data_IF_622966194843
#
_entry.id   IF_622966194843
#
_cell.length_a   1.000
_cell.length_b   1.000
_cell.length_c   1.000
_cell.angle_alpha   90.00
_cell.angle_beta   90.00
_cell.angle_gamma   90.00
#
_symmetry.space_group_name_H-M   'P 1'
#
loop_
_entity.id
_entity.type
_entity.pdbx_description
1 polymer ?
#
# COMPACT_ATOMS: atom_id res chain seq x y z
N UNK A 1 5.41 -9.93 -15.60
CA UNK A 1 6.64 -9.40 -14.68
C UNK A 1 6.86 -7.51 -14.87
N UNK A 2 6.41 -6.97 -13.57
CA UNK A 2 6.49 -5.40 -14.12
C UNK A 2 8.02 -5.12 -14.00
N UNK A 3 8.09 -3.94 -15.18
CA UNK A 3 9.68 -3.70 -15.61
C UNK A 3 9.82 -2.08 -15.23
N UNK A 4 10.84 -1.17 -15.48
CA UNK A 4 11.26 0.18 -15.33
C UNK A 4 10.45 0.25 -16.52
N UNK A 5 10.79 0.28 -17.70
CA UNK A 5 9.89 1.06 -19.01
C UNK A 5 8.44 1.09 -19.18
N UNK A 6 7.98 -0.21 -18.56
CA UNK A 6 6.31 0.30 -18.20
C UNK A 6 5.98 0.64 -17.18
N UNK A 7 6.25 1.26 -15.98
CA UNK A 7 6.39 2.13 -15.20
C UNK A 7 6.46 3.96 -15.87
N UNK A 8 7.57 3.91 -16.57
CA UNK A 8 8.04 5.04 -16.87
C UNK A 8 7.22 5.22 -18.29
N UNK A 9 6.84 4.38 -18.60
CA UNK A 9 5.65 4.46 -20.26
C UNK A 9 3.82 4.74 -19.58
N UNK A 10 3.77 4.14 -18.13
CA UNK A 10 2.46 4.58 -17.46
C UNK A 10 2.61 5.78 -16.85
N UNK A 11 3.44 6.10 -16.63
CA UNK A 11 3.98 7.93 -15.68
C UNK A 11 4.37 8.73 -16.94
N UNK A 12 4.55 8.42 -18.36
CA UNK A 12 4.24 9.31 -19.55
C UNK A 12 2.74 9.66 -19.85
N UNK A 13 2.23 8.62 -19.81
CA UNK A 13 0.52 9.02 -19.65
C UNK A 13 0.58 10.55 -18.69
N UNK A 14 0.58 10.45 -17.60
CA UNK A 14 0.44 10.96 -16.42
C UNK A 14 0.97 12.34 -16.78
N UNK A 15 1.94 12.38 -17.13
CA UNK A 15 2.80 13.71 -17.67
C UNK A 15 2.25 14.47 -19.08
N UNK A 16 1.81 13.67 -19.95
CA UNK A 16 0.60 14.13 -20.78
C UNK A 16 -0.53 14.74 -20.47
N UNK A 17 -1.01 13.97 -20.04
CA UNK A 17 -2.31 14.79 -19.33
C UNK A 17 -2.70 15.59 -18.35
N UNK A 18 -1.21 16.20 -17.29
CA UNK A 18 -1.13 17.13 -16.84
C UNK A 18 -1.21 18.53 -17.81
N UNK A 19 -1.97 19.66 -17.10
CA UNK A 19 -2.60 20.77 -17.93
C UNK A 19 -1.34 21.60 -17.80
N UNK A 20 -1.07 21.50 -16.75
CA UNK A 20 0.28 22.88 -15.67
C UNK A 20 1.65 22.83 -16.33
N UNK A 21 2.32 20.98 -16.32
CA UNK A 21 3.26 20.41 -17.16
C UNK A 21 4.31 21.31 -16.08
N UNK A 22 4.78 21.37 -14.99
CA UNK A 22 5.09 21.86 -14.13
C UNK A 22 6.63 20.91 -13.34
N UNK A 23 6.35 19.72 -13.66
CA UNK A 23 7.20 18.92 -13.80
C UNK A 23 6.68 18.11 -12.12
N UNK A 24 5.61 18.26 -11.72
CA UNK A 24 5.16 17.35 -10.26
C UNK A 24 5.35 15.77 -10.73
N UNK A 25 4.85 15.64 -11.84
CA UNK A 25 5.06 13.96 -11.90
C UNK A 25 6.28 13.51 -12.71
N UNK A 26 7.26 13.76 -12.41
CA UNK A 26 9.13 13.54 -12.91
C UNK A 26 9.08 12.42 -11.92
N UNK A 27 9.39 10.74 -12.31
CA UNK A 27 9.75 9.99 -11.61
C UNK A 27 11.37 9.95 -11.22
N UNK A 28 11.74 9.06 -10.16
CA UNK A 28 12.62 8.68 -9.92
C UNK A 28 12.62 7.47 -9.31
N UNK A 29 13.92 6.78 -9.57
CA UNK A 29 14.23 5.44 -9.15
C UNK A 29 15.52 5.04 -8.31
N UNK A 30 15.10 4.38 -6.74
CA UNK A 30 15.98 4.17 -6.15
C UNK A 30 17.15 2.81 -6.81
N UNK A 31 17.99 2.73 -6.29
CA UNK A 31 18.74 1.53 -6.96
C UNK A 31 17.93 0.27 -6.61
N UNK A 32 18.05 -1.04 -7.27
CA UNK A 32 17.55 -2.29 -6.93
C UNK A 32 18.50 -2.86 -5.42
N UNK A 33 17.20 -3.31 -4.65
CA UNK A 33 17.17 -3.78 -3.16
C UNK A 33 18.29 -4.99 -3.46
N UNK A 34 19.03 -5.08 -2.35
CA UNK A 34 20.14 -6.43 -2.40
C UNK A 34 19.17 -7.85 -1.56
N UNK A 35 19.63 -8.71 -2.09
CA UNK A 35 18.80 -10.28 -1.70
C UNK A 35 18.80 -10.29 -0.31
N UNK A 36 19.92 -9.63 0.66
CA UNK A 36 20.24 -9.94 1.93
C UNK A 36 18.88 -9.08 2.62
N UNK A 37 18.63 -7.92 2.37
CA UNK A 37 17.65 -6.36 2.80
C UNK A 37 16.45 -7.41 2.45
N UNK A 38 16.17 -7.78 1.41
CA UNK A 38 14.93 -8.05 1.43
C UNK A 38 14.85 -9.37 2.29
N UNK A 39 15.67 -10.56 2.52
CA UNK A 39 15.57 -11.71 3.38
C UNK A 39 15.38 -11.18 4.71
N UNK A 40 15.75 -9.89 5.23
CA UNK A 40 16.02 -9.31 6.49
C UNK A 40 14.52 -8.88 6.71
N UNK A 41 14.06 -8.06 5.49
CA UNK A 41 12.20 -7.70 5.82
C UNK A 41 11.44 -8.67 5.99
N UNK A 42 11.85 -9.88 4.90
CA UNK A 42 10.73 -11.01 5.26
C UNK A 42 10.62 -11.84 6.38
N UNK A 43 11.94 -11.04 6.76
CA UNK A 43 12.28 -12.10 8.56
C UNK A 43 11.60 -11.22 9.58
N UNK A 44 11.18 -9.82 9.66
CA UNK A 44 10.90 -8.69 10.44
C UNK A 44 9.61 -8.91 10.17
N UNK A 45 8.57 -9.17 8.86
CA UNK A 45 7.43 -9.02 8.91
C UNK A 45 7.00 -10.85 9.22
N UNK A 46 7.62 -11.50 9.26
CA UNK A 46 7.30 -12.86 9.69
C UNK A 46 6.41 -13.41 8.21
N UNK A 47 6.95 -12.94 6.76
CA UNK A 47 6.54 -13.72 5.64
C UNK A 47 6.95 -13.30 4.55
N UNK A 48 7.34 -14.29 3.62
CA UNK A 48 8.06 -13.97 2.07
C UNK A 48 7.12 -13.04 2.03
N UNK A 49 8.22 -12.02 0.69
CA UNK A 49 7.41 -11.12 0.33
C UNK A 49 6.37 -11.82 -1.31
N UNK A 50 5.38 -10.98 -1.49
CA UNK A 50 4.92 -11.84 -2.66
C UNK A 50 5.84 -11.81 -3.88
N UNK A 51 6.09 -12.79 -4.83
CA UNK A 51 6.81 -12.80 -5.38
C UNK A 51 6.89 -11.71 -6.73
N UNK A 52 6.02 -10.76 -7.48
CA UNK A 52 6.22 -9.69 -8.17
C UNK A 52 6.64 -8.61 -7.92
N UNK A 53 6.66 -8.01 -6.08
CA UNK A 53 7.45 -7.46 -5.23
C UNK A 53 8.60 -7.28 -5.17
N UNK A 54 8.91 -8.91 -4.60
CA UNK A 54 10.15 -9.54 -4.20
C UNK A 54 11.06 -8.62 -5.71
N UNK A 55 10.64 -9.13 -7.37
CA UNK A 55 11.00 -9.11 -8.13
C UNK A 55 10.97 -7.54 -8.28
N UNK A 56 10.37 -6.76 -8.00
CA UNK A 56 10.15 -5.11 -8.25
C UNK A 56 11.40 -4.60 -7.84
N UNK A 57 11.46 -4.96 -6.37
CA UNK A 57 12.52 -5.15 -5.15
C UNK A 57 14.30 -5.18 -6.18
N UNK A 58 14.43 -6.00 -6.43
CA UNK A 58 15.62 -6.70 -7.09
C UNK A 58 15.96 -6.34 -7.99
N UNK A 59 14.80 -6.02 -9.04
CA UNK A 59 15.53 -5.96 -10.22
C UNK A 59 15.10 -4.79 -11.05
N UNK A 60 13.87 -3.29 -10.51
CA UNK A 60 13.41 -2.05 -10.85
C UNK A 60 14.21 -0.94 -9.64
N UNK A 61 13.96 -1.93 -8.43
CA UNK A 61 14.33 -0.72 -7.17
C UNK A 61 12.84 -0.22 -7.13
N UNK A 62 12.36 0.17 -6.13
CA UNK A 62 11.73 1.86 -5.24
C UNK A 62 11.28 2.69 -6.35
N UNK A 63 10.39 3.47 -6.40
CA UNK A 63 10.74 4.45 -7.24
C UNK A 63 9.12 5.83 -6.61
N UNK A 64 9.45 6.62 -7.10
CA UNK A 64 8.10 7.61 -6.55
C UNK A 64 8.12 8.90 -7.48
N UNK A 65 7.35 9.47 -7.51
CA UNK A 65 7.64 10.81 -7.86
C UNK A 65 8.41 11.93 -6.89
N UNK A 66 8.67 12.89 -7.82
CA UNK A 66 10.18 14.14 -7.23
C UNK A 66 9.40 14.59 -5.89
N UNK A 67 8.03 14.93 -6.41
CA UNK A 67 7.56 15.99 -5.39
C UNK A 67 6.29 15.34 -4.57
N UNK A 68 6.29 14.15 -4.43
CA UNK A 68 5.44 13.17 -3.96
C UNK A 68 5.08 14.07 -2.31
N UNK A 69 3.81 14.09 -2.05
CA UNK A 69 3.34 14.84 -0.68
C UNK A 69 3.70 16.02 -0.96
N UNK A 70 3.99 16.92 -1.87
CA UNK A 70 4.43 17.99 -1.95
C UNK A 70 3.23 19.06 -3.16
N UNK A 71 3.01 17.63 -4.03
CA UNK A 71 1.90 17.50 -4.85
C UNK A 71 0.79 16.75 -5.01
N UNK A 72 -0.52 16.89 -5.36
CA UNK A 72 -1.43 15.97 -5.50
C UNK A 72 -1.36 14.87 -6.44
N UNK A 73 -2.12 13.97 -6.43
CA UNK A 73 -2.02 12.61 -6.80
C UNK A 73 -0.33 12.13 -7.67
N UNK A 74 0.62 12.44 -6.15
CA UNK A 74 1.48 11.99 -6.90
C UNK A 74 1.62 10.14 -5.67
N UNK A 75 2.35 9.67 -5.93
CA UNK A 75 2.77 8.35 -5.49
C UNK A 75 4.22 7.83 -5.22
N UNK A 76 4.39 6.89 -4.30
CA UNK A 76 5.59 6.14 -4.06
C UNK A 76 5.35 4.65 -3.81
N UNK A 77 6.42 3.89 -4.12
CA UNK A 77 7.04 2.60 -3.66
C UNK A 77 8.19 3.08 -2.65
N UNK A 78 8.19 2.16 -1.30
CA UNK A 78 9.23 2.75 -0.69
C UNK A 78 10.30 1.38 -0.53
N UNK A 79 11.51 1.73 -0.76
CA UNK A 79 12.55 0.75 -0.60
C UNK A 79 12.77 -0.24 0.35
N UNK A 80 13.05 -0.96 0.38
CA UNK A 80 13.53 -2.02 1.66
C UNK A 80 14.57 -1.21 2.18
N UNK A 81 15.29 -0.99 2.06
CA UNK A 81 16.17 -0.63 2.90
C UNK A 81 15.42 0.21 3.72
N UNK A 82 14.72 1.10 3.06
CA UNK A 82 14.22 2.24 3.83
C UNK A 82 13.19 1.89 4.68
N UNK A 83 12.49 0.99 4.33
CA UNK A 83 11.84 0.09 5.17
C UNK A 83 12.09 -0.39 6.79
N UNK A 84 13.26 -1.46 6.33
CA UNK A 84 14.39 -1.63 7.13
C UNK A 84 14.77 -0.84 8.30
N UNK A 85 15.33 0.18 7.57
CA UNK A 85 15.61 1.49 8.34
C UNK A 85 14.41 2.07 9.75
N UNK A 86 12.83 1.79 9.34
CA UNK A 86 12.21 2.33 9.85
C UNK A 86 12.01 1.10 10.91
N UNK A 87 11.91 -0.01 10.55
CA UNK A 87 11.42 -1.36 11.73
C UNK A 87 12.63 -1.08 12.33
N UNK A 88 13.76 -1.39 12.66
CA UNK A 88 15.02 -2.01 13.17
C UNK A 88 15.95 -0.66 13.98
N UNK A 89 15.21 0.58 13.86
CA UNK A 89 15.85 1.75 14.83
C UNK A 89 14.72 2.39 16.02
N UNK A 90 14.97 2.26 17.32
CA UNK A 90 13.92 2.90 18.42
C UNK A 90 13.92 4.04 18.23
N UNK A 91 15.06 5.03 17.77
CA UNK A 91 15.00 5.96 17.85
C UNK A 91 13.46 7.01 17.08
N UNK A 92 13.53 5.85 15.79
CA UNK A 92 12.88 6.07 14.94
C UNK A 92 10.97 6.22 15.14
N UNK A 93 10.83 5.88 16.43
CA UNK A 93 9.49 6.30 17.11
C UNK A 93 9.21 7.04 17.57
N UNK A 94 9.59 8.42 16.63
CA UNK A 94 8.69 10.03 16.58
C UNK A 94 7.67 9.79 15.08
N UNK A 95 6.80 11.00 15.71
CA UNK A 95 5.93 11.06 14.74
C UNK A 95 6.18 11.17 12.73
N UNK A 96 5.12 10.12 12.61
CA UNK A 96 5.28 10.10 10.70
C UNK A 96 6.18 9.24 10.36
N UNK A 97 6.32 8.08 11.40
CA UNK A 97 7.06 6.31 11.44
C UNK A 97 6.51 5.26 11.95
N UNK A 98 6.40 4.78 10.96
CA UNK A 98 5.46 2.97 11.49
C UNK A 98 6.29 2.60 12.36
N UNK A 99 5.85 1.75 13.45
CA UNK A 99 6.08 0.55 14.26
C UNK A 99 5.93 -0.48 13.69
N UNK A 100 5.35 -0.51 12.63
CA UNK A 100 5.23 -2.46 12.02
C UNK A 100 4.94 -1.62 10.87
N UNK A 101 5.24 -2.32 9.68
CA UNK A 101 4.21 -2.36 8.15
C UNK A 101 3.01 -2.43 8.18
N UNK A 102 2.35 -2.71 9.12
CA UNK A 102 0.99 -2.84 9.25
C UNK A 102 0.43 -1.65 9.04
N UNK A 103 -1.08 -1.98 7.85
CA UNK A 103 -1.91 -0.64 7.38
C UNK A 103 -2.18 0.11 9.15
N UNK A 104 -2.95 -0.03 9.80
CA UNK A 104 -3.25 0.94 11.18
C UNK A 104 -1.93 1.50 11.01
N UNK A 105 -1.19 0.44 11.80
CA UNK A 105 0.22 1.31 11.81
C UNK A 105 0.94 2.32 10.88
N UNK A 106 0.66 1.90 9.70
CA UNK A 106 0.62 2.96 8.48
C UNK A 106 0.43 4.25 8.24
N UNK A 107 -1.13 4.07 8.97
CA UNK A 107 -1.95 5.22 8.49
C UNK A 107 -1.88 6.31 10.24
N UNK A 108 -1.73 5.48 11.43
CA UNK A 108 -0.93 6.30 12.40
C UNK A 108 -0.09 7.17 12.42
N UNK A 109 0.76 6.28 11.26
CA UNK A 109 2.25 6.93 11.51
C UNK A 109 1.74 8.56 10.66
N UNK A 110 1.41 8.18 9.29
CA UNK A 110 1.13 9.28 8.60
C UNK A 110 0.18 10.58 9.14
N UNK A 111 -0.78 10.27 9.31
CA UNK A 111 -1.50 11.05 10.29
C UNK A 111 -1.71 11.19 11.36
N UNK A 112 -0.60 11.04 12.13
CA UNK A 112 -0.85 11.19 13.75
C UNK A 112 -1.82 9.72 14.75
N UNK A 113 -1.67 10.06 16.00
CA UNK A 113 -2.84 8.95 16.41
C UNK A 113 -4.16 9.32 16.11
N UNK A 114 -4.92 8.51 15.63
CA UNK A 114 -6.39 9.05 15.11
C UNK A 114 -7.16 8.05 16.11
N UNK A 115 -7.84 9.08 16.64
CA UNK A 115 -8.92 8.64 17.90
C UNK A 115 -10.18 8.22 17.35
N UNK A 116 -10.32 7.95 15.93
CA UNK A 116 -11.56 7.17 15.04
C UNK A 116 -11.27 5.75 15.40
N UNK A 117 -9.68 5.70 15.48
CA UNK A 117 -9.37 4.07 15.24
C UNK A 117 -9.72 3.60 16.89
N UNK A 118 -8.75 4.21 17.87
CA UNK A 118 -8.68 4.32 19.33
C UNK A 118 -10.35 3.74 20.02
N UNK A 119 -11.43 4.73 19.72
CA UNK A 119 -12.86 4.78 20.28
C UNK A 119 -13.88 3.75 19.54
N UNK A 120 -13.37 3.36 18.40
CA UNK A 120 -14.70 3.07 17.61
C UNK A 120 -14.26 1.42 16.78
N UNK A 121 -12.91 1.66 16.83
CA UNK A 121 -12.30 -0.24 15.97
C UNK A 121 -12.30 -0.78 17.40
N UNK A 122 -12.36 -1.80 16.96
CA UNK A 122 -11.91 -2.92 17.79
C UNK A 122 -10.64 -3.46 18.14
N UNK A 123 -9.73 -3.66 19.38
CA UNK A 123 -8.50 -3.53 19.09
C UNK A 123 -7.60 -4.90 18.63
N UNK A 124 -8.93 -5.88 18.79
CA UNK A 124 -8.45 -7.46 17.75
C UNK A 124 -8.90 -6.89 16.39
N UNK A 125 -9.60 -6.38 15.99
CA UNK A 125 -9.54 -5.62 14.45
C UNK A 125 -8.34 -5.48 14.07
N UNK A 126 -7.70 -4.19 14.75
CA UNK A 126 -6.42 -3.27 15.00
C UNK A 126 -5.73 -4.65 14.69
N UNK A 127 -5.65 -5.02 15.41
CA UNK A 127 -4.38 -6.24 15.54
C UNK A 127 -4.37 -7.57 14.22
N UNK A 128 -5.60 -7.61 14.19
CA UNK A 128 -5.53 -8.85 13.21
C UNK A 128 -5.29 -8.03 11.66
N UNK A 129 -5.63 -6.83 11.55
CA UNK A 129 -5.32 -5.96 10.34
C UNK A 129 -3.82 -5.76 9.91
N UNK A 130 -3.06 -5.35 11.05
CA UNK A 130 -1.73 -4.98 10.94
C UNK A 130 -1.09 -5.87 10.83
N UNK A 131 -1.62 -7.37 11.38
CA UNK A 131 -0.71 -8.20 11.55
C UNK A 131 -0.90 -9.09 9.76
N UNK A 132 -1.76 -8.70 9.05
CA UNK A 132 -2.40 -9.32 7.81
C UNK A 132 -1.96 -8.65 6.56
N UNK A 133 -2.05 -7.27 6.86
CA UNK A 133 -2.23 -6.40 5.78
C UNK A 133 -0.51 -5.50 5.97
N UNK A 134 0.14 -5.81 4.65
CA UNK A 134 1.48 -4.78 5.00
C UNK A 134 1.07 -4.22 3.87
N UNK A 135 1.68 -3.03 4.39
CA UNK A 135 2.00 -1.88 3.56
C UNK A 135 3.35 -0.99 2.97
N UNK A 136 3.58 -1.51 1.57
CA UNK A 136 5.02 -1.30 0.85
C UNK A 136 4.74 0.18 -0.22
N UNK A 137 3.63 0.71 0.05
CA UNK A 137 3.64 2.41 -0.94
C UNK A 137 2.37 3.22 -0.76
N UNK A 138 2.03 3.91 -1.43
CA UNK A 138 0.91 4.57 -1.35
C UNK A 138 1.01 5.72 -2.67
N UNK A 139 -0.63 6.85 -2.84
CA UNK A 139 -0.58 7.77 -3.58
C UNK A 139 -0.84 8.79 -2.63
N UNK A 140 -0.26 10.06 -2.47
CA UNK A 140 -1.22 11.22 -1.72
C UNK A 140 -1.79 11.90 -2.98
N UNK A 141 -3.38 11.95 -2.75
CA UNK A 141 -4.37 12.49 -3.82
C UNK A 141 -4.69 13.62 -3.19
N UNK A 142 -4.89 14.30 -2.32
CA UNK A 142 -4.73 15.58 -1.55
C UNK A 142 -4.43 15.71 -0.30
N UNK A 143 -4.89 16.45 0.66
CA UNK A 143 -4.17 17.08 1.65
C UNK A 143 -5.17 16.41 2.53
N UNK A 144 -6.62 15.54 2.77
CA UNK A 144 -6.98 14.95 3.45
C UNK A 144 -7.05 13.37 3.13
N UNK A 145 -6.41 12.94 1.79
CA UNK A 145 -6.90 11.39 1.66
C UNK A 145 -5.43 10.96 0.68
N UNK A 146 -5.39 9.78 0.82
CA UNK A 146 -3.87 8.87 1.21
C UNK A 146 -4.53 7.90 0.46
N UNK A 147 -3.95 7.38 -0.46
CA UNK A 147 -4.30 5.42 -0.92
C UNK A 147 -2.85 4.60 -0.49
N UNK A 148 -3.43 3.65 0.35
CA UNK A 148 -2.51 3.24 0.71
C UNK A 148 -2.47 1.91 0.11
N UNK A 149 -1.14 1.12 -0.38
CA UNK A 149 -1.00 0.08 -0.70
C UNK A 149 -0.47 -1.13 -0.17
N UNK A 150 -1.01 -1.87 -0.17
CA UNK A 150 -0.75 -3.45 0.91
C UNK A 150 -0.43 -4.71 0.22
N UNK A 151 0.31 -5.67 0.65
CA UNK A 151 -0.25 -7.14 0.37
C UNK A 151 -0.46 -7.94 1.69
N UNK A 152 -1.47 -8.78 1.52
CA UNK A 152 -2.00 -9.87 2.61
C UNK A 152 -1.15 -10.82 2.60
N UNK A 153 -1.34 -11.77 3.71
CA UNK A 153 -0.24 -12.96 3.73
C UNK A 153 -0.50 -13.96 2.64
N UNK A 154 -1.75 -14.00 1.70
CA UNK A 154 -1.73 -14.89 0.56
C UNK A 154 -1.11 -13.96 -0.32
N UNK A 155 -0.53 -13.19 -0.55
CA UNK A 155 0.27 -12.60 -1.62
C UNK A 155 -0.90 -11.50 -2.33
N UNK A 156 -1.81 -11.89 -2.12
CA UNK A 156 -3.38 -10.50 -2.82
C UNK A 156 -2.72 -9.65 -2.42
N UNK A 157 -2.83 -8.61 -3.53
CA UNK A 157 -2.44 -7.06 -3.27
C UNK A 157 -3.97 -6.08 -3.68
N UNK A 158 -4.15 -4.74 -2.51
CA UNK A 158 -5.21 -4.20 -2.44
C UNK A 158 -4.30 -2.85 -1.94
N UNK A 159 -5.22 -2.17 -2.10
CA UNK A 159 -5.84 -0.81 -1.92
C UNK A 159 -6.58 -0.23 -0.81
N UNK A 160 -6.22 0.53 0.12
CA UNK A 160 -6.71 1.24 1.48
C UNK A 160 -6.74 3.02 1.17
N UNK A 161 -8.47 3.64 0.76
CA UNK A 161 -8.47 4.86 0.65
C UNK A 161 -8.71 5.44 1.93
N UNK A 162 -7.78 5.91 2.60
CA UNK A 162 -8.15 6.51 3.83
C UNK A 162 -8.05 8.27 3.29
N UNK A 163 -9.67 8.71 3.50
CA UNK A 163 -10.26 9.92 3.91
C UNK A 163 -10.21 10.68 5.66
N UNK A 164 -8.99 11.41 5.98
CA UNK A 164 -9.20 11.86 7.51
C UNK A 164 -10.84 12.40 7.56
N UNK A 165 -11.89 13.06 6.88
CA UNK A 165 -13.07 13.61 7.32
C UNK A 165 -13.70 12.51 6.97
N UNK A 166 -13.79 11.17 7.00
CA UNK A 166 -14.41 9.92 6.93
C UNK A 166 -14.79 9.01 7.71
N UNK A 167 -14.35 9.39 9.11
CA UNK A 167 -14.00 8.55 10.14
C UNK A 167 -14.74 7.41 10.45
N UNK A 168 -16.33 7.44 10.10
CA UNK A 168 -17.02 6.01 10.05
C UNK A 168 -16.56 5.09 9.09
N UNK A 169 -16.78 5.95 7.88
CA UNK A 169 -16.18 5.02 6.09
C UNK A 169 -14.78 4.10 6.40
N UNK A 170 -13.90 5.11 6.95
CA UNK A 170 -12.69 4.14 7.49
C UNK A 170 -12.46 3.13 8.36
N UNK A 171 -13.17 3.21 9.68
CA UNK A 171 -13.47 2.43 10.70
C UNK A 171 -13.94 0.96 10.06
N UNK A 172 -15.54 1.03 9.21
CA UNK A 172 -15.77 0.23 8.77
C UNK A 172 -15.13 -0.69 7.57
N UNK A 173 -14.36 -0.24 7.10
CA UNK A 173 -13.44 -0.63 5.93
C UNK A 173 -12.10 -1.29 6.80
N UNK A 174 -11.92 -1.09 6.87
CA UNK A 174 -10.66 -1.80 8.11
C UNK A 174 -11.67 -2.99 9.08
N UNK A 175 -13.18 -2.44 9.42
CA UNK A 175 -13.16 -4.44 10.20
C UNK A 175 -13.77 -5.55 8.78
N UNK A 176 -14.10 -4.39 7.50
CA UNK A 176 -14.15 -5.27 6.27
C UNK A 176 -13.03 -6.45 5.84
N UNK A 177 -11.99 -5.37 6.39
CA UNK A 177 -10.67 -5.64 6.10
C UNK A 177 -10.19 -7.23 7.04
N UNK A 178 -10.83 -6.75 8.27
CA UNK A 178 -10.71 -7.97 9.32
C UNK A 178 -11.55 -9.43 8.90
N UNK A 179 -12.85 -9.03 8.49
CA UNK A 179 -13.47 -10.27 7.97
C UNK A 179 -13.18 -11.00 6.74
N UNK A 180 -12.26 -10.19 5.51
CA UNK A 180 -11.98 -10.99 4.66
C UNK A 180 -10.81 -11.82 5.05
N UNK A 181 -10.61 -11.80 5.85
CA UNK A 181 -9.51 -12.83 7.04
C UNK A 181 -10.04 -14.10 7.22
N UNK A 182 -9.89 -15.42 6.19
CA UNK A 182 -10.15 -16.81 7.24
C UNK A 182 -10.35 -16.56 8.38
N UNK A 183 -11.78 -16.75 9.02
CA UNK A 183 -11.72 -17.44 10.41
C UNK A 183 -10.83 -18.34 10.66
N UNK A 184 -10.17 -18.45 11.71
CA UNK A 184 -9.85 -19.36 12.87
C UNK A 184 -9.96 -20.86 12.46
N UNK A 185 -9.80 -21.42 11.06
CA UNK A 185 -9.95 -22.03 10.68
C UNK A 185 -8.52 -22.68 9.85
N UNK A 186 -7.52 -23.48 10.89
CA UNK A 186 -6.45 -24.09 10.55
C UNK A 186 -6.21 -25.16 9.62
N UNK A 187 -7.56 -25.34 9.19
CA UNK A 187 -7.63 -26.81 7.63
C UNK A 187 -6.95 -26.44 6.45
N UNK A 188 -7.50 -25.02 6.42
CA UNK A 188 -7.42 -24.42 4.59
C UNK A 188 -6.05 -24.24 4.64
N UNK A 189 -5.56 -25.33 3.20
CA UNK A 189 -4.40 -25.02 2.17
C UNK A 189 -4.43 -23.61 1.96
N UNK A 190 -3.09 -22.99 1.48
CA UNK A 190 -3.02 -21.91 0.91
C UNK A 190 -4.23 -21.39 -0.30
N UNK A 191 -3.88 -22.32 -0.97
CA UNK A 191 -5.07 -22.36 -2.18
C UNK A 191 -6.79 -21.61 -1.76
N UNK A 192 -6.79 -23.02 -0.94
CA UNK A 192 -8.28 -22.36 -0.10
C UNK A 192 -8.48 -21.28 0.51
N UNK A 193 -7.46 -20.64 1.29
CA UNK A 193 -7.57 -19.56 1.66
C UNK A 193 -7.14 -17.94 1.36
N UNK A 194 -6.96 -18.68 0.08
CA UNK A 194 -6.44 -17.47 -1.28
C UNK A 194 -7.59 -17.73 -1.61
N UNK A 195 -8.83 -18.75 -2.03
CA UNK A 195 -10.00 -18.78 -2.88
C UNK A 195 -11.07 -18.06 -1.64
N UNK A 196 -10.92 -18.19 -0.66
CA UNK A 196 -11.76 -17.74 0.58
C UNK A 196 -11.63 -16.12 0.61
N UNK A 197 -10.25 -15.32 0.92
CA UNK A 197 -10.23 -14.18 0.49
C UNK A 197 -10.63 -13.25 -0.68
N UNK A 198 -10.38 -13.87 -1.88
CA UNK A 198 -11.31 -13.43 -2.92
C UNK A 198 -12.36 -13.52 -3.36
N UNK A 199 -13.10 -14.60 -2.67
CA UNK A 199 -14.97 -14.16 -2.64
C UNK A 199 -15.35 -13.65 -1.73
N UNK A 200 -14.72 -13.50 -0.25
CA UNK A 200 -14.68 -12.51 0.71
C UNK A 200 -14.60 -10.90 0.08
N UNK A 201 -13.72 -10.96 -0.84
CA UNK A 201 -13.19 -9.52 -1.33
C UNK A 201 -14.26 -9.12 -2.50
N UNK A 202 -15.27 -10.20 -3.27
CA UNK A 202 -15.96 -10.02 -4.12
C UNK A 202 -17.46 -9.36 -3.62
N UNK A 203 -17.67 -9.94 -2.22
CA UNK A 203 -18.88 -9.62 -1.62
C UNK A 203 -18.64 -8.09 -1.34
N UNK A 204 -17.58 -7.68 -0.90
CA UNK A 204 -17.82 -6.35 -0.24
C UNK A 204 -18.20 -4.99 -2.06
N UNK A 205 -18.10 -5.37 -2.96
CA UNK A 205 -18.21 -4.34 -4.20
C UNK A 205 -17.04 -4.22 -4.59
N UNK A 206 -17.17 -3.00 -5.94
CA UNK A 206 -16.01 -2.97 -6.77
C UNK A 206 -15.34 -1.54 -7.02
N UNK A 207 -16.01 -0.73 -5.97
CA UNK A 207 -15.19 0.85 -5.72
C UNK A 207 -13.94 0.79 -4.73
N UNK A 208 -14.01 -0.26 -4.00
CA UNK A 208 -12.85 -0.14 -3.18
C UNK A 208 -11.89 -1.55 -3.18
N UNK A 209 -10.26 -1.18 -3.44
CA UNK A 209 -9.36 -2.20 -3.39
C UNK A 209 -9.21 -3.07 -2.20
N UNK A 210 -9.71 -4.30 -2.40
CA UNK A 210 -9.77 -5.59 -1.38
C UNK A 210 -8.71 -6.41 -2.01
N UNK A 211 -7.67 -6.81 -1.39
CA UNK A 211 -7.52 -8.08 -1.76
C UNK A 211 -7.27 -8.68 -2.68
N UNK A 212 -7.52 -8.31 -4.34
CA UNK A 212 -8.00 -8.88 -5.16
C UNK A 212 -6.93 -8.78 -6.78
N UNK A 213 -5.80 -7.91 -6.06
CA UNK A 213 -4.99 -7.35 -7.62
C UNK A 213 -3.53 -7.56 -7.32
N UNK A 214 -2.85 -8.40 -8.87
CA UNK A 214 -2.20 -8.91 -8.69
C UNK A 214 -1.47 -6.86 -8.78
N UNK A 215 -0.01 -7.44 -8.18
CA UNK A 215 1.24 -5.85 -8.48
C UNK A 215 0.67 -5.26 -9.41
N UNK A 216 0.78 -5.86 -10.35
CA UNK A 216 1.09 -4.90 -12.13
C UNK A 216 -0.80 -4.20 -12.28
N UNK A 217 -2.01 -5.08 -11.84
CA UNK A 217 -2.83 -4.34 -11.64
C UNK A 217 -3.26 -3.12 -10.96
N UNK A 218 -2.75 -3.41 -9.63
CA UNK A 218 -2.81 -2.28 -8.95
C UNK A 218 -2.00 -0.72 -9.35
N UNK A 219 -0.51 -1.15 -9.44
CA UNK A 219 -0.23 0.02 -9.64
C UNK A 219 -0.64 0.70 -11.59
N UNK A 220 -0.83 -0.20 -12.26
CA UNK A 220 -1.45 0.43 -13.43
C UNK A 220 -2.59 1.15 -13.11
N UNK A 221 -3.93 0.60 -12.28
CA UNK A 221 -5.32 1.01 -11.77
C UNK A 221 -4.12 2.18 -11.10
N UNK A 222 -3.58 2.65 -10.77
CA UNK A 222 -3.18 4.09 -9.55
C UNK A 222 -2.63 5.27 -10.93
N UNK A 223 -1.81 4.81 -11.35
CA UNK A 223 -1.39 5.64 -12.95
C UNK A 223 -3.11 6.11 -13.61
N UNK A 224 -3.55 5.59 -13.85
CA UNK A 224 -4.41 5.36 -14.11
C UNK A 224 -5.65 6.82 -13.88
N UNK A 225 -5.81 6.18 -12.71
CA UNK A 225 -6.69 7.04 -12.03
C UNK A 225 -5.95 8.53 -11.95
N UNK A 226 -4.52 8.47 -11.92
CA UNK A 226 -3.82 10.07 -11.85
C UNK A 226 -4.25 10.68 -13.57
N UNK A 227 -3.49 9.99 -14.21
CA UNK A 227 -4.23 10.02 -15.49
C UNK A 227 -5.67 10.95 -16.05
N UNK A 228 -6.59 10.10 -15.57
CA UNK A 228 -7.81 10.28 -15.62
C UNK A 228 -8.29 11.79 -14.87
N UNK A 229 -7.73 12.00 -13.69
CA UNK A 229 -8.24 12.93 -12.34
C UNK A 229 -8.07 14.11 -13.52
N UNK A 230 -6.28 14.33 -13.74
CA UNK A 230 -5.95 15.77 -14.20
C UNK A 230 -6.13 15.88 -15.78
N UNK A 231 -7.10 14.73 -16.06
CA UNK A 231 -7.79 15.03 -17.80
C UNK A 231 -9.12 15.56 -17.68
N UNK A 232 -9.65 15.45 -16.37
CA UNK A 232 -10.71 15.69 -15.81
C UNK A 232 -10.68 17.58 -15.14
N UNK A 233 -9.87 17.87 -14.56
CA UNK A 233 -9.56 19.42 -14.69
C UNK A 233 -8.99 20.77 -15.79
#
# INVERSE_FOLDING_TARGET
MLNREQIIAWNDQVIAADPEGDGDFELVFAAPDVVDDVAQLEALIGAPLPADLRALYLQVGAFKHVHYALAWQTLRIESVSTQLHWLTRPENRAFSRPYSLGLVAAIHAAWGEREEFNDALEAEAEQLVNANYVVFGSRHIDDNVIDYWYFDRQGLFGNFRFDQDEAAYNVGRIEQLADILPRANADLSPAERRAYVLAEAESYGTEDTFPRYTLNQLLRAQFDAITLHLAEQ
#
